data_IF_179466640841
#
_entry.id   IF_179466640841
#
_cell.length_a   1.000
_cell.length_b   1.000
_cell.length_c   1.000
_cell.angle_alpha   90.00
_cell.angle_beta   90.00
_cell.angle_gamma   90.00
#
_symmetry.space_group_name_H-M   'P 1'
#
loop_
_entity.id
_entity.type
_entity.pdbx_description
1 polymer ?
#
# COMPACT_ATOMS: atom_id res chain seq x y z
N UNK A 1 10.89 14.85 -19.55
CA UNK A 1 9.42 15.78 -19.39
C UNK A 1 8.94 15.61 -18.09
N UNK A 2 8.55 16.54 -17.13
CA UNK A 2 8.80 16.13 -15.95
C UNK A 2 7.34 15.35 -15.18
N UNK A 3 7.52 14.32 -14.93
CA UNK A 3 6.60 13.77 -13.50
C UNK A 3 6.37 14.33 -12.98
N UNK A 4 5.11 14.43 -12.34
CA UNK A 4 4.11 15.48 -11.36
C UNK A 4 5.58 15.95 -10.79
N UNK A 5 5.33 16.84 -9.54
CA UNK A 5 5.56 16.82 -7.99
C UNK A 5 4.85 15.93 -7.42
N UNK A 6 5.53 15.35 -6.02
CA UNK A 6 4.60 14.28 -5.28
C UNK A 6 4.33 15.75 -4.20
N UNK A 7 3.50 16.20 -4.11
CA UNK A 7 3.05 17.50 -3.52
C UNK A 7 1.66 16.56 -2.15
N UNK A 8 1.66 17.10 -0.88
CA UNK A 8 0.98 16.57 -0.17
C UNK A 8 -0.85 16.02 -0.26
N UNK A 9 -1.22 16.48 -1.34
CA UNK A 9 -2.79 16.28 -1.66
C UNK A 9 -2.71 15.20 -3.05
N UNK A 10 -1.23 14.74 -3.53
CA UNK A 10 -1.01 13.80 -4.61
C UNK A 10 -0.32 12.88 -3.86
N UNK A 11 0.55 12.88 -2.98
CA UNK A 11 1.47 11.85 -2.68
C UNK A 11 0.85 10.87 -1.49
N UNK A 12 -0.31 11.59 -0.57
CA UNK A 12 -0.55 11.10 0.95
C UNK A 12 0.40 11.24 1.75
N UNK A 13 1.18 12.27 1.49
CA UNK A 13 2.16 12.35 2.65
C UNK A 13 2.53 13.54 3.12
N UNK A 14 2.58 14.24 4.75
CA UNK A 14 2.32 15.66 5.04
C UNK A 14 3.76 16.10 4.38
N UNK A 15 3.31 17.31 4.06
CA UNK A 15 3.99 18.76 3.97
C UNK A 15 5.77 18.59 4.89
N UNK A 16 5.39 18.68 6.08
CA UNK A 16 6.74 18.28 6.83
C UNK A 16 7.46 16.81 6.78
N UNK A 17 6.84 15.20 6.41
CA UNK A 17 7.08 13.96 6.37
C UNK A 17 7.94 14.43 4.79
N UNK A 18 7.19 15.09 3.87
CA UNK A 18 7.96 14.65 2.19
C UNK A 18 9.43 15.13 2.23
N UNK A 19 9.80 16.06 2.95
CA UNK A 19 11.12 16.65 3.12
C UNK A 19 11.94 15.71 4.07
N UNK A 20 11.61 15.26 4.94
CA UNK A 20 11.92 14.27 5.70
C UNK A 20 12.77 13.06 5.33
N UNK A 21 11.58 12.31 4.35
CA UNK A 21 11.59 10.83 3.53
C UNK A 21 12.62 11.33 2.55
N UNK A 22 12.51 12.07 1.77
CA UNK A 22 13.36 12.73 0.52
C UNK A 22 14.75 12.63 1.45
N UNK A 23 15.45 13.41 2.34
CA UNK A 23 16.73 13.47 2.60
C UNK A 23 16.74 12.05 3.53
N UNK A 24 16.35 11.16 4.19
CA UNK A 24 16.44 9.73 4.37
C UNK A 24 16.95 9.13 3.06
N UNK A 25 16.38 8.77 1.88
CA UNK A 25 16.45 8.35 0.70
C UNK A 25 17.34 8.27 0.11
N UNK A 26 18.08 10.15 -0.10
CA UNK A 26 19.09 10.44 -0.10
C UNK A 26 20.30 10.00 0.45
N UNK A 27 20.47 10.36 1.98
CA UNK A 27 20.88 9.64 2.69
C UNK A 27 22.08 8.67 2.94
N UNK A 28 20.65 7.50 2.43
CA UNK A 28 20.36 5.94 2.28
C UNK A 28 20.71 5.21 0.95
N UNK A 29 21.02 6.30 -0.04
CA UNK A 29 21.30 6.06 -1.62
C UNK A 29 19.94 5.21 -1.99
N UNK A 30 18.92 5.30 -1.72
CA UNK A 30 17.57 4.18 -1.60
C UNK A 30 16.56 5.07 -2.49
N UNK A 31 15.56 4.39 -3.23
CA UNK A 31 14.73 5.15 -3.94
C UNK A 31 13.54 4.40 -2.94
N UNK A 32 12.41 4.81 -2.50
CA UNK A 32 11.37 4.83 -2.21
C UNK A 32 9.90 5.06 -3.02
N UNK A 33 9.05 4.21 -2.90
CA UNK A 33 7.68 4.44 -3.52
C UNK A 33 6.46 3.76 -2.39
N UNK A 34 5.66 4.68 -1.97
CA UNK A 34 5.11 5.00 -1.58
C UNK A 34 3.45 5.21 -2.06
N UNK A 35 2.21 4.38 -1.45
CA UNK A 35 1.07 4.34 -1.71
C UNK A 35 0.96 5.50 -1.63
N UNK A 36 -0.09 6.51 -2.00
CA UNK A 36 -1.05 7.34 -1.51
C UNK A 36 -1.82 7.07 -0.92
N UNK A 37 -2.06 7.46 0.81
CA UNK A 37 -2.83 7.74 1.71
C UNK A 37 -3.94 8.73 1.41
N UNK A 38 -5.24 8.53 1.95
CA UNK A 38 -6.16 9.75 1.90
C UNK A 38 -5.81 10.66 2.50
N UNK A 39 -6.13 12.18 2.15
CA UNK A 39 -6.72 13.39 2.98
C UNK A 39 -7.08 12.93 4.21
N UNK A 40 -7.92 12.70 4.74
CA UNK A 40 -8.41 12.21 6.23
C UNK A 40 -7.18 11.38 6.56
N UNK A 41 -6.72 10.60 6.25
CA UNK A 41 -5.57 9.86 6.88
C UNK A 41 -4.34 10.77 7.75
N UNK A 42 -4.02 11.46 6.13
CA UNK A 42 -3.09 12.38 5.80
C UNK A 42 -3.20 13.71 7.36
N UNK A 43 -4.29 14.15 7.48
CA UNK A 43 -4.99 15.11 8.47
C UNK A 43 -4.65 14.68 9.95
N UNK A 44 -4.99 13.36 10.10
CA UNK A 44 -4.98 13.15 10.92
C UNK A 44 -3.46 12.32 11.82
N UNK A 45 -2.43 12.20 10.53
CA UNK A 45 -0.93 11.74 10.79
C UNK A 45 -0.71 13.65 11.38
N UNK A 46 -0.79 14.45 10.16
CA UNK A 46 -0.45 15.83 11.14
C UNK A 46 -1.16 16.19 12.45
N UNK A 47 -2.02 16.05 12.64
CA UNK A 47 -3.06 15.98 14.06
C UNK A 47 -1.85 14.98 15.14
N UNK A 48 -1.35 14.19 15.00
CA UNK A 48 -0.46 13.81 15.88
C UNK A 48 -0.75 12.39 16.35
N UNK A 49 -2.24 11.69 15.67
CA UNK A 49 -2.72 10.57 15.89
C UNK A 49 -1.69 9.37 15.60
N UNK A 50 -1.71 8.25 16.17
CA UNK A 50 -1.48 6.82 15.79
C UNK A 50 -1.45 6.40 14.61
N UNK A 51 -0.86 5.68 13.97
CA UNK A 51 -0.70 4.77 12.59
C UNK A 51 -1.32 3.40 12.95
N UNK A 52 -2.25 2.25 12.53
CA UNK A 52 -2.18 1.22 12.51
C UNK A 52 -1.10 0.23 11.96
N UNK A 53 -0.93 -0.84 12.67
CA UNK A 53 -0.08 -2.05 12.33
C UNK A 53 -0.71 -2.61 11.91
N UNK A 54 -0.28 -4.16 11.93
CA UNK A 54 -0.46 -5.42 11.05
C UNK A 54 -1.56 -6.46 12.25
N UNK A 55 -1.55 -5.63 13.00
CA UNK A 55 -2.25 -6.43 13.62
C UNK A 55 -3.78 -5.67 13.54
N UNK A 56 -4.15 -4.67 12.85
CA UNK A 56 -5.33 -3.93 12.91
C UNK A 56 -6.00 -4.26 10.73
N UNK A 57 -6.52 -5.37 10.97
CA UNK A 57 -6.85 -5.59 9.62
C UNK A 57 -7.95 -4.87 9.21
N UNK A 58 -8.72 -4.03 10.22
CA UNK A 58 -9.99 -3.20 9.61
C UNK A 58 -9.68 -1.90 9.10
N UNK A 59 -10.71 -1.26 8.39
CA UNK A 59 -10.92 -0.83 7.09
C UNK A 59 -11.11 0.37 8.12
N UNK A 60 -10.44 1.87 7.80
CA UNK A 60 -10.49 2.92 8.09
C UNK A 60 -12.11 4.06 7.07
N UNK A 61 -12.82 4.67 8.09
CA UNK A 61 -13.69 5.36 7.47
C UNK A 61 -13.39 6.44 6.98
N UNK A 62 -14.14 6.49 5.85
CA UNK A 62 -14.52 8.41 5.22
C UNK A 62 -15.46 8.70 5.41
N UNK A 63 -15.96 8.88 6.68
CA UNK A 63 -17.76 9.59 6.67
C UNK A 63 -17.99 9.92 8.19
N UNK A 64 -18.68 10.59 8.80
CA UNK A 64 -18.99 11.15 10.03
C UNK A 64 -17.64 11.63 11.00
N UNK A 65 -17.79 11.49 12.33
CA UNK A 65 -16.72 12.18 13.20
C UNK A 65 -15.71 10.77 13.30
N UNK A 66 -15.87 9.77 12.63
CA UNK A 66 -14.93 8.19 12.42
C UNK A 66 -14.32 8.69 11.08
N UNK A 67 -13.91 9.45 10.38
CA UNK A 67 -13.69 10.29 9.14
C UNK A 67 -12.21 9.75 9.57
N UNK A 68 -11.47 8.91 8.81
CA UNK A 68 -9.91 8.88 8.93
C UNK A 68 -9.46 7.81 10.15
N UNK A 69 -10.34 7.45 11.25
CA UNK A 69 -9.61 6.72 12.14
C UNK A 69 -10.39 5.29 11.39
N UNK A 70 -9.97 4.21 12.34
CA UNK A 70 -10.36 2.95 12.43
C UNK A 70 -11.70 2.60 13.00
N UNK A 71 -12.63 2.65 12.75
CA UNK A 71 -13.81 2.16 13.93
C UNK A 71 -13.78 0.70 13.88
N UNK A 72 -14.53 -0.01 15.23
CA UNK A 72 -14.08 -1.33 15.89
C UNK A 72 -15.41 -1.99 14.79
N UNK A 73 -17.05 -0.52 14.45
CA UNK A 73 -18.19 -1.00 14.32
C UNK A 73 -17.67 -0.97 12.38
N UNK A 74 -17.50 -2.03 11.84
CA UNK A 74 -17.00 -2.02 10.14
C UNK A 74 -18.08 -1.10 9.37
N UNK A 75 -19.31 -1.20 10.34
CA UNK A 75 -20.59 -0.26 9.77
C UNK A 75 -20.52 0.94 9.37
N UNK A 76 -19.00 1.83 10.50
CA UNK A 76 -18.92 3.04 9.86
C UNK A 76 -17.98 3.06 9.47
N UNK A 77 -16.81 1.58 8.84
CA UNK A 77 -16.07 1.84 8.13
C UNK A 77 -15.90 2.31 6.25
N UNK A 78 -15.41 2.44 5.78
CA UNK A 78 -15.29 3.24 3.88
C UNK A 78 -16.14 1.99 3.61
N UNK A 79 -16.47 0.59 4.17
CA UNK A 79 -17.70 -0.25 3.49
C UNK A 79 -18.50 -0.44 3.56
N UNK A 80 -18.81 -0.18 4.79
CA UNK A 80 -19.95 0.00 5.52
C UNK A 80 -20.74 -1.80 5.26
N UNK A 81 -20.21 -2.19 6.56
CA UNK A 81 -20.25 -3.99 6.33
C UNK A 81 -21.48 -3.52 7.56
N UNK A 82 -22.36 -4.02 7.07
CA UNK A 82 -23.89 -4.01 7.97
C UNK A 82 -24.34 -2.72 8.26
N UNK A 83 -25.30 -2.52 9.44
CA UNK A 83 -25.49 -1.11 10.26
C UNK A 83 -25.43 -0.96 11.27
N UNK A 84 -25.06 0.16 11.67
CA UNK A 84 -24.72 0.20 13.06
C UNK A 84 -24.98 -0.50 13.99
N UNK A 85 -24.01 -1.20 15.30
CA UNK A 85 -24.42 -1.90 16.17
C UNK A 85 -24.71 -1.15 17.57
N UNK A 86 -25.97 -0.58 17.95
CA UNK A 86 -25.72 0.29 19.46
C UNK A 86 -25.68 -1.04 20.79
N UNK A 87 -25.31 -2.31 20.13
CA UNK A 87 -24.86 -3.56 21.54
C UNK A 87 -23.33 -3.80 21.50
N UNK A 88 -22.76 -3.05 20.77
CA UNK A 88 -21.19 -3.02 20.18
C UNK A 88 -20.66 -3.30 21.61
N UNK A 89 -19.59 -4.39 22.21
CA UNK A 89 -18.90 -4.78 23.33
C UNK A 89 -17.19 -4.41 22.72
N UNK A 90 -16.74 -3.53 23.22
CA UNK A 90 -15.60 -3.14 22.79
C UNK A 90 -14.63 -4.53 23.59
N UNK A 91 -13.22 -4.69 22.62
CA UNK A 91 -12.73 -6.00 22.39
C UNK A 91 -11.36 -5.26 22.49
N UNK A 92 -10.85 -5.96 22.28
CA UNK A 92 -8.74 -5.98 22.29
C UNK A 92 -8.50 -6.92 21.44
N UNK A 93 -7.46 -6.57 20.05
CA UNK A 93 -6.92 -7.35 19.09
C UNK A 93 -5.17 -7.11 19.27
N UNK A 94 -4.53 -8.46 19.40
CA UNK A 94 -3.28 -8.16 19.45
C UNK A 94 -2.91 -6.91 20.38
N UNK A 95 -2.18 -5.95 19.86
CA UNK A 95 -1.71 -4.63 20.88
C UNK A 95 -2.76 -3.55 20.94
N UNK A 96 -3.92 -3.85 19.71
CA UNK A 96 -4.69 -2.79 19.38
C UNK A 96 -5.86 -3.01 20.35
N UNK A 97 -6.49 -1.49 21.11
CA UNK A 97 -7.07 -1.43 22.23
C UNK A 97 -8.72 -0.54 21.69
N UNK A 98 -9.68 -1.03 21.95
CA UNK A 98 -10.91 -0.37 21.72
C UNK A 98 -10.71 1.26 22.88
N UNK A 99 -10.60 2.35 22.17
CA UNK A 99 -10.65 3.55 22.52
C UNK A 99 -12.19 4.77 21.81
N UNK A 100 -12.36 4.71 23.15
CA UNK A 100 -13.81 5.52 23.01
C UNK A 100 -13.33 7.24 21.96
N UNK A 101 -13.88 7.19 20.73
CA UNK A 101 -13.18 8.55 19.62
C UNK A 101 -13.42 9.74 20.92
N UNK A 102 -12.82 10.17 21.28
CA UNK A 102 -13.09 11.78 21.69
C UNK A 102 -11.59 13.04 21.17
N UNK A 103 -11.99 14.22 20.87
CA UNK A 103 -11.67 15.06 20.82
C UNK A 103 -11.38 16.31 21.83
N UNK A 104 -10.33 16.55 22.40
CA UNK A 104 -10.25 18.13 22.69
C UNK A 104 -10.60 19.09 21.87
N UNK A 105 -11.65 20.14 22.80
CA UNK A 105 -12.21 21.61 21.65
C UNK A 105 -10.96 21.56 20.54
N UNK A 106 -10.35 22.06 20.73
CA UNK A 106 -9.35 23.02 20.01
C UNK A 106 -8.65 21.61 18.85
N UNK A 107 -8.38 20.84 18.65
CA UNK A 107 -8.77 19.03 18.53
C UNK A 107 -9.60 19.44 17.14
N UNK A 108 -10.80 19.28 18.02
CA UNK A 108 -12.31 19.03 16.83
C UNK A 108 -12.41 20.32 15.98
N UNK A 109 -11.95 21.55 17.04
CA UNK A 109 -11.98 22.59 15.94
C UNK A 109 -11.16 22.65 14.30
N UNK A 110 -9.81 22.69 15.03
CA UNK A 110 -8.55 22.40 13.87
C UNK A 110 -9.56 21.69 12.65
N UNK A 111 -9.64 20.16 13.43
CA UNK A 111 -9.92 19.21 11.87
C UNK A 111 -11.16 19.65 11.05
N UNK A 112 -11.53 20.39 12.12
CA UNK A 112 -13.15 20.95 10.98
C UNK A 112 -12.12 22.09 10.06
N UNK A 113 -11.69 23.33 10.85
CA UNK A 113 -11.35 24.39 9.82
C UNK A 113 -10.16 23.56 8.50
N UNK A 114 -9.85 22.23 8.43
CA UNK A 114 -8.97 22.22 8.37
C UNK A 114 -9.65 21.27 6.79
N UNK A 115 -11.08 21.22 7.05
CA UNK A 115 -12.19 20.18 6.25
C UNK A 115 -11.60 18.47 6.41
N UNK A 116 -11.81 18.39 7.56
CA UNK A 116 -11.47 17.14 8.10
C UNK A 116 -12.70 16.33 7.23
N UNK A 117 -13.68 17.10 8.34
CA UNK A 117 -14.96 16.13 8.38
C UNK A 117 -15.98 16.37 6.77
N UNK A 118 -15.59 16.27 5.89
CA UNK A 118 -16.15 16.87 4.42
C UNK A 118 -17.23 16.27 4.22
N UNK A 119 -17.78 15.36 4.53
CA UNK A 119 -18.94 14.45 4.15
C UNK A 119 -19.98 14.98 5.43
N UNK A 120 -19.35 15.74 6.62
CA UNK A 120 -20.09 15.24 8.08
C UNK A 120 -20.93 17.38 8.02
N UNK A 121 -22.05 17.47 8.80
CA UNK A 121 -22.13 18.57 8.74
C UNK A 121 -22.49 19.18 10.26
N UNK A 122 -22.07 20.38 11.21
CA UNK A 122 -22.64 20.47 12.64
C UNK A 122 -24.31 21.09 12.48
N UNK A 123 -25.19 20.50 13.10
CA UNK A 123 -26.67 20.47 12.52
C UNK A 123 -27.47 20.60 13.82
N UNK A 124 -26.42 20.92 15.01
CA UNK A 124 -27.11 21.43 16.15
C UNK A 124 -25.76 22.07 17.26
N UNK A 125 -26.17 22.73 18.33
CA UNK A 125 -24.87 23.29 19.20
C UNK A 125 -25.68 23.63 20.44
N UNK A 126 -25.11 22.65 21.33
CA UNK A 126 -25.75 23.56 23.03
C UNK A 126 -24.65 23.68 23.26
N UNK A 127 -24.44 24.54 24.52
CA UNK A 127 -23.42 24.41 25.69
C UNK A 127 -22.68 23.32 26.11
N UNK A 128 -23.72 21.96 25.86
CA UNK A 128 -22.97 20.77 26.78
C UNK A 128 -22.68 19.79 25.15
N UNK A 129 -23.09 20.16 24.40
CA UNK A 129 -23.24 19.07 22.96
C UNK A 129 -23.21 19.62 21.78
N UNK A 130 -22.33 19.12 20.64
CA UNK A 130 -22.38 19.25 19.43
C UNK A 130 -22.84 18.45 18.51
N UNK A 131 -24.18 18.48 17.41
CA UNK A 131 -25.06 17.25 16.37
C UNK A 131 -24.33 17.92 15.54
N UNK A 132 -23.95 16.22 14.82
CA UNK A 132 -23.62 16.27 13.42
C UNK A 132 -24.01 15.36 12.57
N UNK A 133 -24.59 15.32 11.28
CA UNK A 133 -25.04 14.34 10.27
C UNK A 133 -23.91 14.45 9.18
N UNK A 134 -24.41 13.07 8.55
CA UNK A 134 -23.52 12.83 7.47
C UNK A 134 -24.24 12.44 6.22
N UNK A 135 -23.78 13.36 5.07
CA UNK A 135 -24.31 12.90 3.86
C UNK A 135 -24.12 11.05 3.52
N UNK A 136 -23.54 10.25 3.97
CA UNK A 136 -23.61 8.83 3.65
C UNK A 136 -24.17 8.20 4.48
N UNK A 137 -24.85 8.75 5.60
CA UNK A 137 -25.60 7.78 6.15
C UNK A 137 -26.83 9.05 6.88
N UNK A 138 -28.20 8.93 6.46
CA UNK A 138 -29.27 9.83 6.63
C UNK A 138 -30.20 9.11 8.06
N UNK A 139 -29.41 8.10 8.47
CA UNK A 139 -29.96 7.80 9.64
C UNK A 139 -29.47 7.57 11.17
N UNK A 140 -27.79 8.31 11.24
CA UNK A 140 -27.50 8.52 12.21
C UNK A 140 -27.29 9.95 12.54
N UNK A 141 -27.22 10.12 13.65
CA UNK A 141 -26.64 10.86 14.36
C UNK A 141 -25.68 10.88 15.14
N UNK A 142 -24.25 11.95 14.67
CA UNK A 142 -23.31 11.95 16.12
C UNK A 142 -23.15 13.01 17.19
N UNK A 143 -22.40 12.91 18.32
CA UNK A 143 -22.62 13.68 19.03
C UNK A 143 -21.43 13.88 19.70
N UNK A 144 -20.85 14.77 20.09
CA UNK A 144 -19.61 15.70 20.53
C UNK A 144 -20.09 15.92 21.53
N UNK A 145 -19.29 15.63 23.02
CA UNK A 145 -19.51 16.14 24.19
C UNK A 145 -18.74 17.42 24.54
N UNK A 146 -18.81 18.58 24.74
CA UNK A 146 -18.03 19.58 24.99
C UNK A 146 -17.02 19.34 26.26
N UNK A 147 -17.57 19.21 27.01
CA UNK A 147 -16.89 18.84 28.48
C UNK A 147 -15.99 17.74 28.58
N UNK A 148 -16.18 16.56 28.24
CA UNK A 148 -15.69 15.19 28.07
C UNK A 148 -14.51 15.04 26.62
N UNK A 149 -14.99 15.74 25.83
CA UNK A 149 -14.34 15.55 24.47
C UNK A 149 -15.28 14.28 23.70
N UNK A 150 -15.89 13.60 24.30
CA UNK A 150 -16.56 12.18 23.80
C UNK A 150 -17.70 12.19 22.69
N UNK A 151 -16.59 11.49 22.00
CA UNK A 151 -17.98 11.10 21.15
C UNK A 151 -18.65 9.88 20.98
N UNK A 152 -20.22 10.05 20.62
CA UNK A 152 -21.44 8.81 20.43
C UNK A 152 -22.21 9.15 19.48
N UNK A 153 -22.72 8.23 18.95
CA UNK A 153 -24.27 8.10 18.19
C UNK A 153 -25.10 7.73 18.41
N UNK A 154 -26.45 7.87 17.42
CA UNK A 154 -28.00 7.54 17.72
C UNK A 154 -28.61 7.05 16.62
N UNK A 155 -29.33 6.67 16.34
CA UNK A 155 -29.98 6.32 15.16
C UNK A 155 -31.43 7.25 15.81
N UNK A 156 -31.49 8.02 14.29
CA UNK A 156 -32.48 9.32 14.22
C UNK A 156 -33.75 9.20 15.16
N UNK A 157 -34.35 7.51 14.23
CA UNK A 157 -35.70 7.24 13.96
C UNK A 157 -35.77 5.93 15.24
N UNK A 158 -34.97 6.10 16.45
CA UNK A 158 -34.84 5.21 17.58
C UNK A 158 -35.03 6.19 18.62
N UNK A 159 -35.52 5.89 20.00
CA UNK A 159 -35.78 6.78 20.76
C UNK A 159 -34.81 5.54 21.74
N UNK A 160 -33.81 5.26 21.20
CA UNK A 160 -32.95 4.91 22.78
C UNK A 160 -31.55 5.78 22.88
N UNK A 161 -30.70 5.43 24.20
CA UNK A 161 -29.97 6.18 24.68
C UNK A 161 -28.57 6.22 23.12
N UNK A 162 -27.77 7.49 23.52
CA UNK A 162 -26.85 7.28 23.03
C UNK A 162 -25.52 6.60 23.14
N UNK A 163 -24.98 6.33 22.37
CA UNK A 163 -24.06 5.07 21.95
C UNK A 163 -22.76 5.48 22.10
N UNK A 164 -21.26 5.41 23.05
CA UNK A 164 -19.81 5.10 22.79
C UNK A 164 -19.44 5.07 21.21
N UNK A 165 -18.65 6.41 20.30
CA UNK A 165 -18.46 5.75 19.08
C UNK A 165 -16.90 4.57 19.81
N UNK A 166 -16.49 3.81 18.84
CA UNK A 166 -15.47 2.97 19.21
C UNK A 166 -14.43 2.84 18.28
N UNK A 167 -13.30 3.11 18.18
CA UNK A 167 -12.11 3.02 17.45
C UNK A 167 -11.18 2.71 17.69
N UNK A 168 -10.21 1.77 17.01
CA UNK A 168 -9.05 1.00 17.47
C UNK A 168 -7.51 1.85 17.85
N UNK A 169 -6.72 1.55 18.98
CA UNK A 169 -6.28 2.76 19.49
C UNK A 169 -4.88 1.86 20.06
N UNK A 170 -4.07 2.50 20.32
CA UNK A 170 -2.36 2.06 20.39
C UNK A 170 -2.55 3.25 22.24
N UNK A 171 -2.32 2.30 23.02
CA UNK A 171 -1.94 3.32 23.99
C UNK A 171 -2.74 4.69 24.81
N UNK A 172 -4.07 4.27 24.46
CA UNK A 172 -5.46 5.12 24.38
C UNK A 172 -6.04 6.21 23.55
N UNK A 173 -4.39 5.66 22.13
CA UNK A 173 -4.53 6.92 21.21
C UNK A 173 -5.05 6.61 19.86
N UNK A 174 -6.17 6.60 19.22
CA UNK A 174 -7.11 6.04 18.39
C UNK A 174 -6.17 6.24 16.85
N UNK A 175 -6.04 5.31 16.43
CA UNK A 175 -5.38 4.76 14.78
C UNK A 175 -6.00 5.48 13.65
N UNK A 176 -5.03 6.08 12.62
CA UNK A 176 -5.73 5.97 11.27
C UNK A 176 -4.98 5.22 10.17
N UNK A 177 -5.03 5.21 9.40
CA UNK A 177 -3.97 4.58 7.93
C UNK A 177 -2.63 5.36 8.63
N UNK A 178 -1.55 4.57 7.88
CA UNK A 178 -0.21 4.41 7.95
C UNK A 178 0.18 4.72 6.47
N UNK A 179 1.78 4.81 6.18
CA UNK A 179 2.31 5.08 4.72
C UNK A 179 2.74 4.03 4.62
N UNK A 180 1.64 2.83 3.72
CA UNK A 180 1.90 2.25 2.82
C UNK A 180 3.16 2.19 1.90
N UNK A 181 4.40 1.07 2.72
CA UNK A 181 5.40 1.26 1.44
C UNK A 181 5.07 0.51 0.05
N UNK A 182 5.11 0.55 -1.09
CA UNK A 182 4.32 0.05 -2.06
C UNK A 182 6.43 -0.96 -2.46
N UNK A 183 7.43 -0.31 -2.43
CA UNK A 183 8.83 -1.01 -2.66
C UNK A 183 9.71 0.02 -1.93
N UNK A 184 10.75 -0.44 -1.74
CA UNK A 184 12.52 0.22 -1.24
C UNK A 184 13.07 -0.79 -2.20
N UNK A 185 14.14 0.74 -2.87
CA UNK A 185 15.01 0.13 -3.69
C UNK A 185 16.44 0.77 -3.84
N UNK A 186 17.50 0.41 -3.01
CA UNK A 186 18.29 0.29 -2.38
C UNK A 186 19.32 -0.21 -3.38
N UNK A 187 20.66 1.19 -4.04
CA UNK A 187 21.41 0.83 -4.67
C UNK A 187 22.37 -0.25 -3.64
N UNK A 188 22.97 -1.37 -4.90
CA UNK A 188 23.65 -2.29 -4.61
C UNK A 188 25.06 -2.31 -3.25
N UNK A 189 25.59 -0.89 -3.24
CA UNK A 189 26.73 -0.76 -2.44
C UNK A 189 25.85 -1.00 -0.74
N UNK A 190 24.49 -0.52 -0.48
CA UNK A 190 23.63 -0.43 0.50
C UNK A 190 23.48 -1.48 1.16
N UNK A 191 23.38 -2.88 -0.02
CA UNK A 191 22.93 -3.70 0.66
C UNK A 191 23.92 -5.11 1.47
N UNK A 192 25.06 -5.03 1.09
CA UNK A 192 26.42 -5.69 1.41
C UNK A 192 26.24 -7.14 1.20
N UNK A 193 25.36 -7.20 -0.11
CA UNK A 193 25.53 -8.76 -0.51
C UNK A 193 24.14 -9.27 -0.07
N UNK A 194 23.46 -8.93 1.21
CA UNK A 194 21.93 -9.39 1.83
C UNK A 194 20.92 -9.47 1.05
N UNK A 195 20.54 -10.58 0.87
CA UNK A 195 19.39 -11.68 0.10
C UNK A 195 18.02 -11.83 0.47
N UNK A 196 18.10 -11.74 1.90
CA UNK A 196 16.90 -12.14 2.79
C UNK A 196 16.04 -11.76 2.32
N UNK A 197 14.41 -12.06 2.43
CA UNK A 197 13.29 -11.11 2.73
C UNK A 197 13.24 -11.55 4.45
N UNK A 198 13.01 -11.12 5.63
CA UNK A 198 12.75 -12.04 6.76
C UNK A 198 11.47 -11.40 7.03
N UNK A 199 10.77 -12.55 7.16
CA UNK A 199 9.37 -12.24 7.61
C UNK A 199 9.69 -12.00 9.59
N UNK A 200 9.14 -10.97 10.03
CA UNK A 200 9.42 -10.55 11.52
C UNK A 200 8.15 -10.38 11.89
N UNK A 201 8.01 -11.41 12.96
CA UNK A 201 6.78 -11.46 14.16
C UNK A 201 6.99 -10.51 14.85
N UNK A 202 6.06 -9.24 15.85
CA UNK A 202 6.01 -8.89 16.91
C UNK A 202 5.01 -8.80 17.30
N UNK A 203 4.04 -7.71 18.03
CA UNK A 203 2.97 -8.28 19.08
C UNK A 203 2.30 -7.66 18.20
N UNK A 204 2.55 -6.54 17.35
CA UNK A 204 1.55 -6.28 16.04
C UNK A 204 1.37 -6.94 14.66
N UNK A 205 1.78 -8.05 15.19
CA UNK A 205 1.89 -9.23 13.67
C UNK A 205 2.98 -9.30 12.97
N UNK A 206 2.70 -9.73 11.61
CA UNK A 206 3.63 -9.82 10.83
C UNK A 206 3.93 -9.56 9.66
N UNK A 207 5.15 -8.76 9.35
CA UNK A 207 5.64 -8.21 8.24
C UNK A 207 6.78 -8.40 7.58
N UNK A 208 6.99 -8.67 6.27
CA UNK A 208 8.06 -9.17 5.34
C UNK A 208 8.71 -8.05 5.14
N UNK A 209 9.99 -8.01 5.26
CA UNK A 209 10.87 -7.10 4.97
C UNK A 209 12.39 -7.77 4.66
N UNK A 210 13.06 -7.10 3.84
CA UNK A 210 14.64 -7.18 3.89
C UNK A 210 15.51 -6.40 4.85
N UNK A 211 16.84 -6.81 4.96
CA UNK A 211 17.17 -6.07 6.11
C UNK A 211 17.75 -4.87 6.17
N UNK A 212 17.84 -4.09 4.86
CA UNK A 212 18.20 -2.95 4.92
C UNK A 212 16.64 -2.48 5.17
N UNK A 213 15.31 -3.23 4.74
CA UNK A 213 14.39 -1.90 4.82
C UNK A 213 13.40 -2.38 6.44
N UNK A 214 14.23 -3.44 6.89
CA UNK A 214 13.67 -3.10 8.42
C UNK A 214 15.00 -1.94 8.63
N UNK A 215 16.14 -2.00 8.64
CA UNK A 215 16.76 -0.42 9.21
C UNK A 215 16.35 0.49 8.94
N UNK A 216 15.65 0.71 7.75
CA UNK A 216 15.49 2.18 6.74
C UNK A 216 14.18 2.51 7.69
N UNK A 217 13.10 1.48 8.40
CA UNK A 217 11.84 2.01 9.01
C UNK A 217 12.16 2.74 10.52
N UNK A 218 12.98 2.48 10.61
CA UNK A 218 13.10 3.33 12.19
C UNK A 218 13.67 4.74 11.69
N UNK A 219 14.71 4.72 10.73
CA UNK A 219 15.19 5.88 10.19
C UNK A 219 14.27 6.90 9.71
N UNK A 220 13.01 6.69 8.67
CA UNK A 220 12.21 6.97 8.23
C UNK A 220 10.99 7.53 9.44
N UNK A 221 10.40 6.84 10.30
CA UNK A 221 9.83 7.09 11.37
C UNK A 221 11.00 8.23 12.66
N UNK A 222 11.87 8.08 12.61
CA UNK A 222 12.31 9.65 13.11
C UNK A 222 12.69 10.73 12.59
N UNK A 223 13.34 10.16 11.37
CA UNK A 223 13.35 11.38 10.26
C UNK A 223 12.07 12.57 10.30
N UNK A 224 10.96 11.71 10.43
CA UNK A 224 9.04 12.23 10.38
C UNK A 224 8.81 13.25 11.62
N UNK A 225 9.42 12.48 12.85
CA UNK A 225 9.57 13.08 14.13
C UNK A 225 8.52 12.01 15.11
N UNK A 226 8.43 10.74 14.07
CA UNK A 226 7.59 9.79 15.33
C UNK A 226 7.94 8.85 15.39
N UNK A 227 9.09 8.92 16.12
CA UNK A 227 9.11 7.61 16.41
C UNK A 227 8.39 6.82 17.84
N UNK A 228 7.55 7.42 18.37
CA UNK A 228 6.75 6.98 19.80
C UNK A 228 5.40 6.57 18.62
N UNK A 229 5.06 7.24 17.64
CA UNK A 229 3.89 7.35 17.00
C UNK A 229 4.01 6.64 15.68
N UNK A 230 4.57 5.41 15.43
CA UNK A 230 5.67 5.29 14.03
C UNK A 230 4.46 5.68 12.46
N UNK A 231 4.82 5.61 11.69
CA UNK A 231 4.06 5.94 10.63
C UNK A 231 4.16 5.06 9.27
N UNK A 232 5.40 4.88 9.35
CA UNK A 232 6.36 3.16 8.54
C UNK A 232 5.96 2.37 9.37
N UNK A 233 4.71 1.17 9.34
CA UNK A 233 4.68 0.12 10.51
C UNK A 233 5.32 -0.95 9.54
N UNK A 234 5.56 -1.66 9.21
CA UNK A 234 5.73 -2.83 8.50
C UNK A 234 6.82 -2.32 7.09
N UNK A 235 7.51 -3.64 6.04
CA UNK A 235 7.99 -3.90 4.99
C UNK A 235 6.96 -3.82 3.88
N UNK A 236 8.29 -3.23 2.67
CA UNK A 236 7.51 -2.57 1.57
C UNK A 236 6.07 -4.41 0.68
N UNK A 237 4.97 -3.87 0.56
CA UNK A 237 4.46 -4.39 -0.26
C UNK A 237 4.81 -5.38 -1.34
N UNK A 238 5.47 -4.65 -2.32
CA UNK A 238 6.71 -5.57 -3.59
C UNK A 238 7.11 -6.22 -3.40
N UNK A 239 7.29 -6.42 -1.56
CA UNK A 239 8.66 -7.30 -1.02
C UNK A 239 7.52 -8.45 -0.10
N UNK A 240 6.89 -8.42 -0.09
CA UNK A 240 5.69 -9.17 0.55
C UNK A 240 4.67 -10.66 -0.31
N UNK A 241 5.51 -11.77 -0.45
CA UNK A 241 5.13 -12.74 -1.20
C UNK A 241 3.72 -13.17 -0.77
N UNK A 242 3.52 -13.37 0.48
CA UNK A 242 1.85 -13.53 1.35
C UNK A 242 1.36 -12.61 0.76
N UNK A 243 1.16 -11.32 0.61
CA UNK A 243 0.03 -10.35 0.80
C UNK A 243 0.48 -9.22 -0.55
N UNK A 244 -0.10 -9.15 -1.35
CA UNK A 244 -0.30 -8.39 -2.60
C UNK A 244 -1.81 -7.70 -2.77
N UNK A 245 -1.74 -6.23 -2.50
CA UNK A 245 -3.19 -5.20 -3.02
C UNK A 245 -3.21 -5.11 -4.29
N UNK A 246 -4.41 -4.42 -4.51
CA UNK A 246 -3.91 -3.64 -6.36
C UNK A 246 -3.14 -2.37 -6.14
N UNK A 247 -2.34 -2.75 -7.65
CA UNK A 247 -1.74 -1.56 -7.55
C UNK A 247 -2.05 -0.51 -8.07
N UNK A 248 -1.90 0.85 -7.19
CA UNK A 248 -2.58 1.96 -7.60
C UNK A 248 -2.22 2.60 -8.42
N UNK A 249 -3.03 4.07 -8.89
CA UNK A 249 -3.15 4.65 -10.40
C UNK A 249 -1.74 5.34 -10.23
N UNK A 250 -1.48 5.85 -9.59
CA UNK A 250 0.06 6.83 -8.94
C UNK A 250 0.47 5.73 -7.63
N UNK A 251 1.90 5.64 -7.78
CA UNK A 251 2.86 5.80 -6.76
C UNK A 251 3.29 7.01 -6.39
N UNK A 252 3.85 7.84 -4.89
CA UNK A 252 4.96 9.18 -4.90
C UNK A 252 5.94 8.21 -5.01
N UNK A 253 7.53 8.82 -5.69
CA UNK A 253 8.82 8.10 -5.87
C UNK A 253 9.48 9.32 -5.25
N UNK A 254 10.27 8.94 -4.45
CA UNK A 254 11.42 9.50 -3.33
C UNK A 254 12.92 9.07 -4.38
N UNK A 255 13.51 9.72 -4.40
CA UNK A 255 14.81 9.67 -4.98
C UNK A 255 16.12 10.00 -4.44
N UNK A 256 17.12 9.20 -4.30
CA UNK A 256 17.99 9.20 -4.18
C UNK A 256 19.27 10.76 -4.18
N UNK A 257 18.55 11.15 -5.57
CA UNK A 257 19.36 12.39 -6.05
C UNK A 257 18.74 13.56 -6.03
N UNK A 258 19.04 14.57 -6.84
CA UNK A 258 18.54 15.96 -6.74
C UNK A 258 17.01 16.47 -7.00
N UNK A 259 16.65 15.07 -7.85
CA UNK A 259 15.43 15.33 -8.07
C UNK A 259 14.47 15.36 -6.51
N UNK A 260 13.46 16.38 -6.92
CA UNK A 260 12.55 16.42 -5.37
C UNK A 260 10.87 15.42 -5.79
N UNK A 261 10.59 14.55 -4.69
CA UNK A 261 9.87 13.82 -5.19
C UNK A 261 8.83 13.66 -6.05
N UNK A 262 7.98 12.95 -6.81
CA UNK A 262 7.84 12.56 -7.51
C UNK A 262 6.39 11.66 -8.09
N UNK A 263 5.34 11.71 -8.73
CA UNK A 263 4.53 11.19 -8.77
C UNK A 263 4.61 10.05 -10.30
N UNK A 264 4.71 9.10 -9.44
CA UNK A 264 4.54 7.50 -10.97
C UNK A 264 3.42 7.11 -11.25
N UNK A 265 3.46 7.16 -12.16
CA UNK A 265 1.59 6.38 -12.80
C UNK A 265 2.26 5.00 -12.94
N UNK A 266 1.39 4.06 -12.49
CA UNK A 266 1.52 2.58 -12.70
C UNK A 266 2.27 2.25 -13.75
N UNK A 267 1.28 2.92 -15.28
CA UNK A 267 2.20 2.45 -16.33
C UNK A 267 3.16 2.42 -17.25
N UNK A 268 3.93 3.69 -16.71
CA UNK A 268 5.20 3.85 -16.46
C UNK A 268 6.73 2.95 -15.39
N UNK A 269 5.97 2.04 -14.44
CA UNK A 269 6.68 1.87 -13.41
C UNK A 269 7.36 1.10 -14.25
N UNK A 270 7.49 0.07 -14.95
CA UNK A 270 8.17 -1.20 -15.46
C UNK A 270 9.46 -0.69 -15.84
N UNK A 271 9.01 0.82 -16.84
CA UNK A 271 10.81 1.60 -17.08
C UNK A 271 11.30 1.82 -16.20
N UNK A 272 10.60 2.65 -15.13
CA UNK A 272 11.63 3.33 -14.03
C UNK A 272 12.30 2.15 -13.35
N UNK A 273 11.48 0.90 -13.05
CA UNK A 273 12.43 -0.68 -12.65
C UNK A 273 13.48 -0.65 -13.30
N UNK A 274 13.16 -0.80 -14.06
CA UNK A 274 14.66 -0.86 -15.67
C UNK A 274 15.44 0.17 -15.23
N UNK A 275 15.14 1.10 -15.14
CA UNK A 275 16.02 2.54 -15.06
C UNK A 275 16.97 2.12 -13.68
N UNK A 276 16.24 1.92 -12.64
CA UNK A 276 16.72 1.60 -11.39
C UNK A 276 18.10 0.21 -12.03
N UNK A 277 17.57 -0.88 -12.19
CA UNK A 277 18.53 -2.18 -12.45
C UNK A 277 19.67 -1.48 -13.09
N UNK A 278 19.21 -0.45 -14.03
CA UNK A 278 20.46 0.17 -14.99
C UNK A 278 21.47 1.24 -14.42
N UNK A 279 21.14 1.61 -13.14
CA UNK A 279 22.17 2.82 -12.51
C UNK A 279 22.21 1.58 -10.80
N UNK A 280 22.43 1.02 -10.87
CA UNK A 280 22.69 -0.37 -9.32
C UNK A 280 21.92 -0.74 -8.58
N UNK A 281 20.76 -0.39 -8.78
CA UNK A 281 19.86 -0.28 -7.81
C UNK A 281 19.53 -1.81 -7.82
N UNK A 282 19.17 -2.34 -6.69
CA UNK A 282 18.38 -3.98 -6.73
C UNK A 282 16.80 -3.43 -6.61
N UNK A 283 16.04 -3.57 -7.75
CA UNK A 283 14.45 -3.72 -8.10
C UNK A 283 13.94 -5.14 -7.72
N UNK A 284 13.41 -5.31 -6.78
CA UNK A 284 13.08 -6.95 -6.64
C UNK A 284 11.20 -6.95 -6.66
N UNK A 285 11.88 -7.92 -7.59
CA UNK A 285 9.66 -7.80 -8.54
C UNK A 285 9.36 -9.02 -7.66
N UNK A 286 8.12 -9.17 -7.09
CA UNK A 286 7.25 -9.86 -6.29
C UNK A 286 7.30 -11.06 -7.56
N UNK A 287 7.61 -12.55 -6.99
CA UNK A 287 7.51 -13.54 -8.00
C UNK A 287 6.08 -14.01 -8.43
N UNK A 288 5.10 -13.38 -7.09
CA UNK A 288 3.45 -13.89 -7.62
C UNK A 288 2.98 -12.88 -8.65
N UNK A 289 3.80 -12.08 -8.96
CA UNK A 289 3.45 -10.85 -10.60
C UNK A 289 4.45 -12.07 -11.25
N UNK A 290 5.18 -12.41 -11.71
CA UNK A 290 5.32 -13.56 -12.60
C UNK A 290 5.02 -14.32 -12.93
N UNK A 291 4.15 -15.14 -11.95
CA UNK A 291 2.97 -16.52 -12.25
C UNK A 291 1.69 -15.52 -12.58
N UNK A 292 1.65 -14.86 -12.21
CA UNK A 292 -0.01 -13.69 -12.63
C UNK A 292 -0.73 -14.18 -11.76
N UNK A 293 -0.21 -14.03 -10.44
CA UNK A 293 -1.85 -14.87 -9.31
C UNK A 293 -2.12 -13.40 -8.21
N UNK A 294 -1.58 -12.36 -8.75
CA UNK A 294 -1.40 -10.99 -7.88
C UNK A 294 -3.25 -10.32 -7.94
N UNK A 295 -3.91 -11.10 -7.81
CA UNK A 295 -5.59 -9.76 -8.15
C UNK A 295 -6.45 -10.69 -7.56
N UNK A 296 -6.58 -11.13 -6.21
CA UNK A 296 -7.84 -11.53 -5.48
C UNK A 296 -8.45 -13.01 -5.62
N UNK A 297 -8.64 -13.60 -4.94
CA UNK A 297 -9.43 -14.65 -4.96
C UNK A 297 -10.85 -14.60 -6.36
N UNK A 298 -11.14 -13.73 -6.68
CA UNK A 298 -12.18 -13.71 -7.68
C UNK A 298 -11.62 -13.91 -8.86
N UNK A 299 -10.04 -13.84 -9.26
CA UNK A 299 -9.33 -13.91 -10.24
C UNK A 299 -9.39 -15.30 -10.74
N UNK A 300 -9.45 -15.80 -9.65
CA UNK A 300 -9.35 -17.93 -9.87
C UNK A 300 -10.67 -18.31 -9.78
N UNK A 301 -12.10 -17.46 -9.82
CA UNK A 301 -13.07 -17.98 -10.25
C UNK A 301 -13.77 -17.98 -11.39
N UNK A 302 -12.79 -16.77 -11.91
CA UNK A 302 -13.12 -16.41 -13.96
C UNK A 302 -12.09 -17.58 -14.59
N UNK A 303 -10.37 -17.69 -14.05
CA UNK A 303 -9.97 -18.62 -14.39
C UNK A 303 -10.16 -19.91 -14.74
N UNK A 304 -11.10 -20.16 -13.47
CA UNK A 304 -11.24 -22.03 -13.01
C UNK A 304 -12.94 -21.89 -14.27
N UNK A 305 -13.41 -20.79 -14.39
CA UNK A 305 -14.56 -20.80 -15.83
C UNK A 305 -13.92 -21.25 -17.00
N UNK A 306 -13.13 -21.13 -17.35
CA UNK A 306 -12.28 -21.54 -18.96
C UNK A 306 -11.89 -22.78 -19.27
N UNK A 307 -11.57 -23.41 -18.96
CA UNK A 307 -10.99 -24.65 -19.42
C UNK A 307 -10.53 -24.52 -21.13
N UNK A 308 -8.90 -24.63 -20.97
CA UNK A 308 -8.42 -24.99 -22.11
C UNK A 308 -8.76 -24.78 -24.20
N UNK A 309 -8.13 -24.48 -24.79
CA UNK A 309 -8.65 -24.22 -26.08
C UNK A 309 -9.25 -22.76 -26.91
N UNK A 310 -8.83 -21.59 -26.33
CA UNK A 310 -9.65 -20.22 -27.10
C UNK A 310 -8.22 -20.23 -27.65
N UNK A 311 -8.48 -19.69 -28.87
CA UNK A 311 -7.58 -18.77 -29.59
C UNK A 311 -7.15 -17.71 -29.18
N UNK A 312 -7.54 -17.05 -27.98
CA UNK A 312 -6.90 -16.12 -27.48
C UNK A 312 -5.96 -16.16 -26.62
N UNK A 313 -5.72 -17.64 -26.28
CA UNK A 313 -4.39 -17.82 -25.71
C UNK A 313 -3.55 -18.16 -26.17
N UNK A 314 -3.65 -18.07 -27.56
CA UNK A 314 -2.54 -18.57 -28.77
C UNK A 314 -2.32 -16.69 -29.39
N UNK A 315 -3.53 -16.02 -29.43
CA UNK A 315 -2.88 -14.55 -29.38
C UNK A 315 -2.29 -13.83 -28.40
N UNK A 316 -2.52 -14.00 -26.95
CA UNK A 316 -1.80 -13.99 -26.09
C UNK A 316 -0.38 -13.88 -26.20
N UNK A 317 0.18 -15.62 -26.41
CA UNK A 317 1.42 -15.92 -26.60
C UNK A 317 2.23 -15.53 -27.62
N UNK A 318 1.61 -14.95 -28.65
CA UNK A 318 1.93 -14.01 -30.32
C UNK A 318 2.37 -12.88 -29.77
N UNK A 319 1.47 -11.83 -29.08
CA UNK A 319 1.44 -10.45 -28.42
C UNK A 319 2.50 -10.89 -27.42
N UNK A 320 2.94 -11.42 -26.85
CA UNK A 320 3.87 -11.87 -25.98
C UNK A 320 5.25 -11.67 -26.44
N UNK A 321 5.50 -12.26 -27.81
CA UNK A 321 6.51 -12.50 -28.49
C UNK A 321 7.09 -11.01 -29.18
N UNK A 322 5.62 -10.53 -29.46
CA UNK A 322 5.96 -8.93 -29.89
C UNK A 322 6.08 -8.23 -28.67
N UNK A 323 5.59 -8.03 -27.89
CA UNK A 323 5.84 -7.18 -26.81
C UNK A 323 6.89 -7.37 -26.17
N UNK A 324 7.68 -8.27 -26.18
CA UNK A 324 9.59 -8.60 -25.64
C UNK A 324 10.30 -8.27 -25.96
N UNK A 325 10.15 -7.74 -27.66
CA UNK A 325 10.99 -7.14 -28.84
C UNK A 325 10.86 -6.05 -28.62
N UNK A 326 9.60 -5.45 -28.29
CA UNK A 326 9.74 -3.38 -28.01
C UNK A 326 8.91 -2.81 -27.44
N UNK A 327 8.83 -3.67 -26.33
CA UNK A 327 7.37 -3.05 -25.24
C UNK A 327 8.00 -1.35 -24.39
N UNK A 328 9.35 -1.52 -24.20
CA UNK A 328 9.70 -0.33 -23.61
C UNK A 328 9.96 0.80 -24.51
N UNK A 329 10.73 0.44 -25.73
CA UNK A 329 10.88 1.44 -26.69
C UNK A 329 9.49 1.94 -27.45
N UNK A 330 8.18 0.95 -27.34
CA UNK A 330 6.83 1.63 -27.41
C UNK A 330 6.39 2.44 -26.63
N UNK A 331 6.23 2.13 -25.15
CA UNK A 331 5.92 2.85 -24.07
C UNK A 331 7.19 4.32 -24.16
N UNK A 332 7.96 4.50 -24.00
CA UNK A 332 9.00 5.53 -24.09
C UNK A 332 8.68 6.11 -25.38
N UNK A 333 8.25 5.79 -27.06
CA UNK A 333 8.23 6.61 -27.83
C UNK A 333 6.70 7.04 -27.82
N UNK A 334 5.66 6.06 -27.14
CA UNK A 334 4.39 6.83 -27.00
C UNK A 334 4.21 8.17 -25.82
N UNK A 335 4.86 7.65 -24.56
CA UNK A 335 5.29 8.56 -23.37
C UNK A 335 5.73 10.00 -23.89
N UNK A 336 6.72 9.84 -24.75
CA UNK A 336 7.62 10.85 -25.42
C UNK A 336 6.74 11.83 -26.26
N UNK A 337 5.95 11.21 -27.03
CA UNK A 337 4.57 11.62 -28.34
C UNK A 337 3.57 12.14 -27.69
N UNK A 338 3.34 12.01 -26.52
CA UNK A 338 2.03 12.04 -25.48
C UNK A 338 2.78 13.61 -24.61
N UNK A 339 4.05 13.68 -24.84
CA UNK A 339 5.33 14.39 -23.70
C UNK A 339 4.64 14.58 -22.33
N UNK A 340 4.40 13.51 -21.95
CA UNK A 340 4.47 12.67 -20.47
C UNK A 340 3.29 12.98 -20.10
N UNK A 341 2.33 13.49 -20.81
CA UNK A 341 0.59 13.77 -20.38
C UNK A 341 -0.48 12.59 -20.72
N UNK A 342 -1.02 12.53 -19.39
CA UNK A 342 -1.78 11.08 -19.23
C UNK A 342 -3.30 11.92 -19.78
N UNK A 343 -3.91 12.25 -20.70
CA UNK A 343 -4.76 12.53 -21.07
C UNK A 343 -5.93 11.18 -21.65
N UNK A 344 -6.98 11.50 -21.61
CA UNK A 344 -7.72 10.40 -21.67
C UNK A 344 -7.44 9.69 -23.61
N UNK A 345 -6.71 10.32 -24.00
CA UNK A 345 -6.42 10.32 -25.48
C UNK A 345 -5.09 9.57 -25.37
N UNK A 346 -4.31 9.38 -24.90
CA UNK A 346 -2.86 8.62 -24.39
C UNK A 346 -3.96 6.57 -23.67
N UNK A 347 -4.74 7.25 -22.79
CA UNK A 347 -5.09 6.10 -21.99
C UNK A 347 -6.15 5.07 -23.22
N UNK A 348 -6.79 6.28 -24.23
CA UNK A 348 -7.61 5.90 -25.74
C UNK A 348 -6.38 4.93 -26.41
N UNK A 349 -5.44 5.55 -26.86
CA UNK A 349 -4.43 5.31 -27.97
C UNK A 349 -3.68 3.62 -27.33
N UNK A 350 -3.33 3.41 -26.05
CA UNK A 350 -3.57 2.28 -25.20
C UNK A 350 -4.72 1.02 -24.99
N UNK A 351 -5.87 1.64 -24.97
CA UNK A 351 -6.75 1.07 -24.47
C UNK A 351 -7.79 0.89 -26.41
N UNK A 352 -7.63 1.24 -27.38
CA UNK A 352 -8.20 1.52 -28.33
C UNK A 352 -8.14 0.19 -29.15
N UNK A 353 -7.26 -0.62 -28.86
CA UNK A 353 -6.35 -1.54 -29.38
C UNK A 353 -6.90 -3.32 -28.65
N UNK A 354 -7.32 -3.26 -27.22
CA UNK A 354 -6.96 -4.09 -26.39
C UNK A 354 -8.01 -3.69 -25.17
N UNK A 355 -8.97 -4.54 -25.48
CA UNK A 355 -9.98 -4.42 -24.16
C UNK A 355 -9.43 -4.50 -22.71
N UNK A 356 -9.64 -3.57 -21.60
CA UNK A 356 -10.12 -3.77 -20.33
C UNK A 356 -9.30 -5.09 -19.42
N UNK A 357 -10.04 -6.19 -19.67
CA UNK A 357 -9.09 -7.13 -18.98
C UNK A 357 -7.85 -7.40 -19.62
N UNK A 358 -7.41 -7.02 -20.80
CA UNK A 358 -5.92 -7.30 -21.91
C UNK A 358 -5.52 -6.72 -21.19
N UNK A 359 -5.45 -5.20 -20.88
CA UNK A 359 -4.62 -3.80 -20.40
C UNK A 359 -3.93 -4.90 -19.44
N UNK A 360 -4.84 -5.44 -18.17
CA UNK A 360 -4.29 -5.44 -17.02
C UNK A 360 -3.13 -6.75 -17.10
N UNK A 361 -3.61 -8.03 -17.87
CA UNK A 361 -2.91 -9.05 -18.40
C UNK A 361 -1.37 -8.79 -18.76
N UNK A 362 -1.80 -7.67 -19.88
CA UNK A 362 -0.63 -7.47 -20.84
C UNK A 362 0.53 -6.57 -19.55
N UNK A 363 0.20 -5.77 -18.52
CA UNK A 363 0.67 -4.80 -18.27
C UNK A 363 1.75 -5.93 -16.67
N UNK A 364 0.82 -6.95 -16.65
CA UNK A 364 1.66 -8.27 -16.16
C UNK A 364 3.32 -9.16 -16.56
N UNK A 365 2.58 -8.90 -18.37
CA UNK A 365 3.11 -9.65 -19.34
C UNK A 365 4.31 -8.57 -19.03
N UNK A 366 4.06 -7.27 -19.43
CA UNK A 366 5.12 -6.71 -19.99
C UNK A 366 6.07 -6.12 -18.53
N UNK A 367 5.82 -6.60 -17.16
CA UNK A 367 6.92 -6.78 -16.27
C UNK A 367 8.18 -8.08 -16.62
N UNK A 368 7.50 -8.82 -17.34
CA UNK A 368 8.43 -9.86 -17.83
C UNK A 368 9.14 -9.83 -19.21
N UNK A 369 8.84 -8.63 -19.68
CA UNK A 369 9.47 -8.44 -21.07
C UNK A 369 10.73 -7.67 -20.68
N UNK A 370 10.42 -6.46 -19.74
CA UNK A 370 11.54 -5.52 -19.16
C UNK A 370 12.49 -6.59 -18.41
N UNK A 371 12.60 -7.32 -17.67
CA UNK A 371 13.01 -8.57 -16.74
C UNK A 371 14.23 -8.82 -18.02
N UNK A 372 13.96 -9.49 -20.04
CA UNK A 372 14.47 -9.73 -20.30
C UNK A 372 15.03 -8.96 -21.23
N UNK A 373 14.93 -7.82 -21.70
CA UNK A 373 15.10 -6.90 -23.00
C UNK A 373 16.79 -6.32 -23.25
N UNK A 374 17.07 -6.74 -24.11
CA UNK A 374 18.52 -6.74 -24.31
C UNK A 374 19.30 -5.12 -23.90
N UNK A 375 20.77 -4.76 -23.79
CA UNK A 375 21.21 -3.64 -23.03
C UNK A 375 21.38 -2.09 -24.13
N UNK A 376 21.49 -2.77 -25.78
CA UNK A 376 21.39 -1.70 -26.40
C UNK A 376 20.07 -0.85 -26.43
N UNK A 377 20.16 0.27 -25.86
CA UNK A 377 19.97 1.50 -25.83
C UNK A 377 19.62 2.65 -24.78
N UNK A 378 21.13 3.46 -24.60
CA UNK A 378 20.83 4.63 -23.64
C UNK A 378 20.18 5.67 -23.87
N UNK A 379 19.24 5.64 -24.91
CA UNK A 379 18.07 7.08 -25.09
C UNK A 379 16.83 6.67 -24.64
N UNK A 380 16.26 5.62 -24.16
CA UNK A 380 14.87 5.83 -23.37
C UNK A 380 14.79 5.37 -22.21
N UNK A 381 15.73 6.12 -20.98
CA UNK A 381 15.59 6.50 -20.01
C UNK A 381 13.98 7.52 -19.52
N UNK A 382 13.27 6.38 -18.28
CA UNK A 382 12.20 7.69 -17.90
C UNK A 382 12.30 8.63 -17.25
N UNK A 383 13.00 8.02 -16.30
CA UNK A 383 13.80 8.80 -14.56
C UNK A 383 14.60 9.78 -15.43
N UNK A 384 14.28 11.02 -15.17
CA UNK A 384 15.58 12.52 -15.85
C UNK A 384 16.63 11.90 -14.65
N UNK A 385 18.15 12.25 -14.99
CA UNK A 385 19.49 12.28 -14.67
C UNK A 385 19.23 12.79 -13.16
N UNK A 386 18.78 13.57 -12.69
CA UNK A 386 18.61 14.27 -11.13
C UNK A 386 18.17 12.91 -10.30
N UNK A 387 17.57 12.35 -11.06
CA UNK A 387 16.60 11.34 -10.06
C UNK A 387 17.90 10.30 -9.28
N UNK A 388 18.87 9.93 -9.68
CA UNK A 388 20.34 9.66 -9.39
C UNK A 388 21.05 10.62 -8.66
N UNK A 389 21.95 10.34 -7.45
CA UNK A 389 23.12 10.82 -7.44
C UNK A 389 24.58 11.16 -8.46
N UNK A 390 24.18 12.69 -8.26
CA UNK A 390 25.57 13.56 -9.17
C UNK A 390 27.02 12.63 -9.33
N UNK A 391 26.81 11.99 -8.58
CA UNK A 391 28.43 11.10 -8.11
C UNK A 391 28.24 9.68 -7.24
N UNK A 392 28.94 8.62 -7.66
CA UNK A 392 28.83 7.44 -6.91
C UNK A 392 28.64 6.40 -7.42
N UNK A 393 28.74 5.12 -7.48
CA UNK A 393 28.98 3.97 -7.77
C UNK A 393 27.83 3.60 -8.89
N UNK A 394 27.53 3.11 -9.69
CA UNK A 394 26.08 2.61 -9.96
C UNK A 394 26.39 2.77 -11.81
N UNK A 395 27.15 3.56 -12.48
CA UNK A 395 27.32 3.57 -14.08
C UNK A 395 28.11 2.71 -14.83
N UNK A 396 29.05 2.28 -14.49
CA UNK A 396 29.95 1.17 -14.50
C UNK A 396 29.20 -0.09 -14.54
N UNK A 397 29.38 -1.22 -15.65
CA UNK A 397 28.43 -2.09 -16.41
C UNK A 397 28.70 -3.32 -15.23
N UNK A 398 29.71 -3.80 -14.34
CA UNK A 398 29.83 -4.29 -13.03
C UNK A 398 28.49 -4.65 -12.11
N UNK A 399 28.48 -2.95 -11.70
CA UNK A 399 27.57 -2.29 -11.04
C UNK A 399 26.16 -3.24 -11.46
N UNK A 400 26.08 -2.53 -12.38
CA UNK A 400 24.56 -2.94 -13.21
C UNK A 400 24.21 -4.36 -12.59
N UNK A 401 25.32 -5.02 -13.92
CA UNK A 401 25.30 -6.53 -13.42
C UNK A 401 24.97 -7.15 -11.96
N UNK A 402 25.35 -6.32 -11.16
CA UNK A 402 25.45 -6.83 -9.83
C UNK A 402 24.34 -6.77 -9.08
N UNK A 403 23.63 -5.65 -9.54
CA UNK A 403 22.28 -5.34 -9.14
C UNK A 403 21.21 -6.06 -9.40
N UNK A 404 21.28 -6.52 -10.89
CA UNK A 404 20.57 -7.23 -11.59
C UNK A 404 20.77 -8.73 -11.25
N UNK A 405 21.75 -9.59 -10.65
CA UNK A 405 22.03 -10.60 -10.57
C UNK A 405 21.51 -10.71 -9.43
N UNK A 406 21.82 -10.14 -8.27
CA UNK A 406 21.08 -9.50 -6.85
C UNK A 406 19.73 -9.89 -6.24
N UNK A 407 19.38 -8.69 -7.80
CA UNK A 407 17.69 -8.55 -7.60
C UNK A 407 16.82 -10.21 -7.94
N UNK A 408 17.82 -10.80 -9.10
CA UNK A 408 16.86 -12.02 -9.56
C UNK A 408 17.61 -13.15 -7.69
N UNK A 409 18.50 -13.21 -8.08
CA UNK A 409 18.79 -14.27 -6.26
C UNK A 409 17.66 -14.01 -5.21
N UNK A 410 17.85 -12.34 -4.64
CA UNK A 410 16.69 -12.26 -3.91
C UNK A 410 15.26 -12.76 -4.43
N UNK A 411 14.78 -12.61 -5.56
CA UNK A 411 13.46 -12.97 -6.17
C UNK A 411 13.30 -14.15 -6.58
N UNK A 412 14.30 -15.59 -6.49
CA UNK A 412 14.44 -16.51 -6.06
C UNK A 412 14.29 -17.23 -4.67
N UNK A 413 15.25 -16.41 -3.70
CA UNK A 413 15.17 -16.51 -1.96
C UNK A 413 13.25 -16.24 -1.66
N UNK A 414 12.56 -15.72 -2.43
CA UNK A 414 11.13 -15.18 -2.07
C UNK A 414 10.19 -16.99 -1.85
N UNK A 415 11.00 -17.86 -2.59
CA UNK A 415 10.17 -19.18 -2.64
C UNK A 415 10.10 -19.68 -0.75
N UNK A 416 10.11 -19.29 -0.43
CA UNK A 416 9.99 -19.95 1.00
C UNK A 416 9.02 -19.47 2.06
N UNK A 417 8.36 -18.68 1.90
CA UNK A 417 6.93 -18.09 2.91
C UNK A 417 5.58 -18.76 2.65
N UNK A 418 5.28 -20.26 3.62
CA UNK A 418 4.13 -20.75 3.55
C UNK A 418 3.28 -19.75 4.61
N UNK A 419 2.04 -20.77 4.82
CA UNK A 419 0.97 -19.69 5.43
C UNK A 419 1.02 -20.95 7.16
N UNK A 420 0.51 -20.12 7.98
CA UNK A 420 0.48 -21.04 9.17
C UNK A 420 -0.99 -20.31 9.51
N UNK A 421 -2.29 -20.90 10.21
CA UNK A 421 -3.06 -20.60 11.18
C UNK A 421 -2.91 -20.17 12.33
N UNK A 422 -2.87 -18.77 12.77
CA UNK A 422 -2.89 -18.29 14.05
C UNK A 422 -3.70 -17.44 14.30
N UNK A 423 -4.60 -17.48 15.25
CA UNK A 423 -5.81 -16.79 15.77
C UNK A 423 -6.72 -16.41 15.18
N UNK A 424 -7.38 -18.08 14.19
CA UNK A 424 -7.71 -17.79 13.11
C UNK A 424 -7.65 -17.24 11.82
N UNK A 425 -6.29 -16.42 12.01
CA UNK A 425 -6.37 -16.38 10.43
C UNK A 425 -5.16 -16.44 9.82
N UNK A 426 -5.16 -16.56 8.48
CA UNK A 426 -3.90 -16.96 7.89
C UNK A 426 -2.73 -16.14 7.44
N UNK A 427 -1.78 -16.64 7.94
CA UNK A 427 -0.10 -16.08 8.91
C UNK A 427 0.56 -16.58 7.56
N UNK A 428 1.40 -15.60 6.63
CA UNK A 428 2.91 -15.64 6.09
C UNK A 428 3.29 -16.50 7.64
N UNK A 429 4.47 -17.56 6.86
CA UNK A 429 5.29 -18.20 7.46
C UNK A 429 6.77 -18.06 6.76
N UNK A 430 8.32 -18.18 7.19
CA UNK A 430 9.07 -18.86 6.52
C UNK A 430 8.87 -20.54 6.36
N UNK A 431 8.95 -21.24 5.47
CA UNK A 431 8.66 -22.57 5.11
C UNK A 431 10.07 -23.30 5.08
N UNK A 432 10.79 -22.65 6.04
CA UNK A 432 12.31 -24.15 6.68
C UNK A 432 11.40 -25.35 6.84
N UNK A 433 10.55 -25.60 7.52
CA UNK A 433 9.62 -26.99 7.92
C UNK A 433 10.39 -28.25 6.90
N UNK A 434 10.52 -29.03 7.94
CA UNK A 434 10.50 -30.00 7.34
C UNK A 434 9.34 -30.98 6.21
N UNK A 435 9.37 -32.14 5.57
CA UNK A 435 8.78 -32.69 4.81
C UNK A 435 7.50 -33.12 6.36
N UNK A 436 7.88 -33.72 7.39
CA UNK A 436 7.26 -34.11 8.38
C UNK A 436 6.05 -33.11 9.00
N UNK A 437 6.51 -31.59 9.14
CA UNK A 437 5.87 -30.23 9.25
C UNK A 437 4.68 -30.04 7.89
N UNK A 438 5.20 -30.14 6.74
CA UNK A 438 4.21 -30.06 5.78
C UNK A 438 2.88 -31.26 5.88
N UNK A 439 3.05 -31.84 6.29
CA UNK A 439 2.68 -33.38 6.20
C UNK A 439 1.08 -33.25 7.54
N UNK A 440 1.45 -32.46 8.11
CA UNK A 440 0.56 -32.18 9.78
C UNK A 440 -0.51 -30.76 9.45
N UNK A 441 0.22 -29.76 8.72
CA UNK A 441 -0.27 -28.90 7.92
C UNK A 441 -1.64 -29.18 6.99
N UNK A 442 -1.23 -30.18 5.99
CA UNK A 442 -2.59 -30.31 4.91
C UNK A 442 -3.25 -30.84 5.86
N UNK A 443 -2.99 -32.05 6.72
CA UNK A 443 -4.03 -32.91 7.61
C UNK A 443 -5.03 -31.85 8.19
N UNK A 444 -4.55 -30.32 8.89
CA UNK A 444 -5.17 -29.55 9.37
C UNK A 444 -6.04 -29.03 8.39
N UNK A 445 -5.54 -28.37 7.81
CA UNK A 445 -6.30 -27.90 6.37
C UNK A 445 -7.54 -29.00 5.72
N UNK A 446 -7.52 -30.11 5.45
CA UNK A 446 -8.49 -30.95 5.04
C UNK A 446 -9.40 -31.35 6.52
N UNK A 447 -9.26 -31.01 7.85
CA UNK A 447 -10.11 -31.03 8.93
C UNK A 447 -10.93 -29.31 8.46
N UNK A 448 -10.58 -28.65 8.87
CA UNK A 448 -10.97 -27.64 8.71
C UNK A 448 -12.20 -27.25 7.59
N UNK A 449 -11.64 -27.86 6.12
CA UNK A 449 -12.67 -27.77 5.01
C UNK A 449 -13.58 -28.62 5.15
N UNK A 450 -13.09 -30.46 6.36
CA UNK A 450 -14.62 -30.98 6.50
C UNK A 450 -15.76 -30.18 7.48
N UNK A 451 -15.28 -29.64 8.34
CA UNK A 451 -15.71 -28.36 9.31
C UNK A 451 -16.45 -27.03 8.54
N UNK A 452 -16.11 -26.42 7.75
CA UNK A 452 -16.62 -25.34 7.17
C UNK A 452 -17.02 -25.72 6.02
N UNK A 453 -17.29 -26.83 5.29
CA UNK A 453 -18.11 -27.03 4.10
C UNK A 453 -20.00 -27.50 4.54
N UNK A 454 -20.35 -27.28 5.60
CA UNK A 454 -21.73 -27.76 6.00
C UNK A 454 -22.73 -28.99 5.01
N UNK A 455 -21.82 -30.20 5.19
CA UNK A 455 -22.12 -31.34 5.24
C UNK A 455 -22.54 -31.65 6.35
#
# INVERSE_FOLDING_TARGET
MPFEPATPDRSGVTSSHLAAIHSVCQQKNAFLFLRPSTSATMRLIDAGFATKSMDIHDKSSDWGLTSGFVPIDQAFSKKKIGQPNDAMVPHGHGDAQAVQLSFSQGQLTSLLSKGHFEKTTKVGESTETWKFQSSENSKVDFFWNVKSGKVTWKWRDREKAEVPVWVWGYNGIPVTGDYDMWMVVPHVSEVSGQKNILSVKDSHGRSAASGFTIALIPALNSACGRPKNPVFNHGAEAQNFSFTQELDRYLALFCPGTQTPIMVPRMVLPGVLHDLLRHGYVAVINPKWRSGSTLGIEDMGAAAAEGQKSGIVKAGTDALGELKKNAASRIAVAWKKHKGSLDESFELELSKRLGQWKQRYEMLRFFRALANTPEQQNRNLILPDEAFPKSGAGSAEDTRELARQLALETEEAFGRVGFVEEDGHLTPVDATLTPVERNKVSKLVERWEELTSGK
#
